data_IF_571259553392
#
_entry.id   IF_571259553392
#
_cell.length_a   1.000
_cell.length_b   1.000
_cell.length_c   1.000
_cell.angle_alpha   90.00
_cell.angle_beta   90.00
_cell.angle_gamma   90.00
#
_symmetry.space_group_name_H-M   'P 1'
#
loop_
_entity.id
_entity.type
_entity.pdbx_description
1 polymer ?
#
# COMPACT_ATOMS: atom_id res chain seq x y z
N UNK A 1 -26.57 10.16 -7.68
CA UNK A 1 -26.59 8.63 -7.70
C UNK A 1 -24.98 8.36 -7.83
N UNK A 2 -24.37 8.20 -7.05
CA UNK A 2 -23.06 7.82 -7.30
C UNK A 2 -23.11 5.89 -7.40
N UNK A 3 -22.67 5.59 -8.85
CA UNK A 3 -22.52 4.06 -9.01
C UNK A 3 -21.25 3.56 -8.00
N UNK A 4 -21.63 2.39 -7.31
CA UNK A 4 -20.08 2.25 -6.48
C UNK A 4 -19.25 2.31 -7.35
N UNK A 5 -17.80 2.59 -6.71
CA UNK A 5 -16.53 2.46 -7.29
C UNK A 5 -16.01 1.60 -7.59
N UNK A 6 -16.33 0.95 -8.92
CA UNK A 6 -15.66 -0.46 -9.33
C UNK A 6 -14.57 -0.75 -8.41
N UNK A 7 -13.91 -2.14 -8.50
CA UNK A 7 -12.86 -2.76 -7.39
C UNK A 7 -11.42 -2.31 -8.84
N UNK A 8 -11.92 -2.22 -9.96
CA UNK A 8 -10.75 -2.08 -10.52
C UNK A 8 -10.30 -0.09 -10.41
N UNK A 9 -10.97 0.60 -10.22
CA UNK A 9 -11.18 1.80 -9.84
C UNK A 9 -9.78 1.93 -8.82
N UNK A 10 -10.47 1.51 -8.02
CA UNK A 10 -9.51 1.78 -6.65
C UNK A 10 -8.17 1.02 -6.45
N UNK A 11 -8.15 0.17 -7.80
CA UNK A 11 -6.42 -0.81 -8.13
C UNK A 11 -5.96 0.52 -9.13
N UNK A 12 -6.14 1.08 -9.52
CA UNK A 12 -5.85 2.49 -10.60
C UNK A 12 -5.39 3.54 -9.18
N UNK A 13 -6.28 3.99 -8.48
CA UNK A 13 -5.75 5.17 -7.85
C UNK A 13 -4.70 5.04 -6.91
N UNK A 14 -4.11 3.31 -6.06
CA UNK A 14 -3.59 3.44 -5.88
C UNK A 14 -1.76 3.14 -6.68
N UNK A 15 -2.12 2.67 -7.86
CA UNK A 15 -0.92 2.50 -8.61
C UNK A 15 -0.33 4.63 -9.51
N UNK A 16 -1.55 5.02 -9.18
CA UNK A 16 -0.91 6.40 -9.38
C UNK A 16 -0.18 7.18 -8.15
N UNK A 17 -1.38 6.68 -7.14
CA UNK A 17 -0.16 6.85 -5.45
C UNK A 17 1.33 6.45 -5.89
N UNK A 18 1.25 5.49 -5.77
CA UNK A 18 3.04 4.49 -5.61
C UNK A 18 3.59 5.07 -7.46
N UNK A 19 3.04 5.49 -8.54
CA UNK A 19 4.03 6.18 -8.98
C UNK A 19 4.32 7.13 -9.21
N UNK A 20 3.63 8.24 -8.28
CA UNK A 20 3.91 9.35 -8.04
C UNK A 20 5.05 9.58 -6.64
N UNK A 21 5.36 8.34 -6.23
CA UNK A 21 6.58 8.08 -5.26
C UNK A 21 7.77 8.54 -6.25
N UNK A 22 9.09 9.06 -5.61
CA UNK A 22 9.99 9.62 -5.68
C UNK A 22 10.88 7.48 -5.42
N UNK A 23 11.35 7.50 -6.52
CA UNK A 23 12.20 6.24 -6.74
C UNK A 23 13.12 6.15 -5.22
N UNK A 24 13.42 5.30 -4.52
CA UNK A 24 13.52 4.87 -3.12
C UNK A 24 12.99 5.55 -2.09
N UNK A 25 11.92 5.92 -2.15
CA UNK A 25 10.92 6.46 -0.98
C UNK A 25 10.10 5.41 0.10
N UNK A 26 10.46 5.62 1.13
CA UNK A 26 10.17 4.46 2.10
C UNK A 26 9.08 4.93 2.80
N UNK A 27 7.94 4.16 3.37
CA UNK A 27 7.24 4.48 4.30
C UNK A 27 7.47 4.68 5.78
N UNK A 28 7.77 5.27 6.63
CA UNK A 28 8.03 5.44 8.34
C UNK A 28 7.56 4.11 8.77
N UNK A 29 5.76 4.00 8.50
CA UNK A 29 5.57 2.95 9.03
C UNK A 29 3.83 2.75 8.38
N UNK A 30 3.69 1.56 8.67
CA UNK A 30 2.14 1.37 8.18
C UNK A 30 0.95 2.24 8.57
N UNK A 31 1.18 3.05 9.37
CA UNK A 31 0.09 3.92 9.69
C UNK A 31 -0.09 5.26 8.13
N UNK A 32 0.95 5.25 7.59
CA UNK A 32 1.37 6.00 6.89
C UNK A 32 1.09 5.42 5.10
N UNK A 33 1.60 4.58 4.78
CA UNK A 33 0.98 3.60 4.06
C UNK A 33 -0.79 3.43 4.00
N UNK A 34 -1.57 3.61 4.90
CA UNK A 34 -2.66 2.82 5.49
C UNK A 34 -3.40 4.63 5.07
N UNK A 35 -2.38 5.72 5.73
CA UNK A 35 -3.65 7.13 5.14
C UNK A 35 -3.10 7.26 3.66
N UNK A 36 -1.90 7.08 3.16
CA UNK A 36 -1.85 7.41 1.68
C UNK A 36 -2.99 6.24 0.54
N UNK A 37 -3.77 5.55 1.52
CA UNK A 37 -4.95 4.57 0.87
C UNK A 37 -4.39 3.43 -0.05
N UNK A 38 -2.83 3.44 0.10
CA UNK A 38 -1.71 2.51 -0.48
C UNK A 38 -1.57 0.80 0.19
N UNK A 39 -2.40 1.09 1.44
CA UNK A 39 -2.43 -0.61 1.86
C UNK A 39 -3.16 -1.99 1.27
N UNK A 40 -2.47 -2.71 0.93
CA UNK A 40 -1.39 -3.73 1.46
C UNK A 40 -0.62 -2.50 0.63
N UNK A 41 0.91 -3.10 0.96
CA UNK A 41 2.00 -2.75 0.40
C UNK A 41 2.84 -3.77 0.25
N UNK A 42 2.90 -4.03 -1.90
CA UNK A 42 3.89 -5.42 -1.68
C UNK A 42 5.07 -4.90 -1.93
N UNK A 43 6.30 -6.09 -2.15
CA UNK A 43 7.42 -5.89 -1.89
C UNK A 43 8.01 -5.53 -3.45
N UNK A 44 7.29 -5.30 -4.42
CA UNK A 44 7.61 -4.79 -5.70
C UNK A 44 6.87 -3.71 -6.29
N UNK A 45 6.02 -3.07 -5.05
CA UNK A 45 5.76 -1.42 -4.82
C UNK A 45 6.63 -0.60 -4.19
N UNK A 46 6.91 0.63 -4.76
CA UNK A 46 7.33 1.63 -4.13
C UNK A 46 6.88 2.43 -3.02
N UNK A 47 8.00 2.59 -1.68
CA UNK A 47 7.22 2.70 -0.55
C UNK A 47 8.13 1.43 0.25
N UNK A 48 7.69 0.18 -0.07
CA UNK A 48 7.48 -0.49 0.60
C UNK A 48 8.87 -1.04 1.09
N UNK A 49 9.36 -1.43 2.25
CA UNK A 49 10.68 -1.47 3.18
C UNK A 49 10.54 -3.14 3.93
N UNK A 50 11.69 -4.04 4.27
CA UNK A 50 11.13 -5.11 4.73
C UNK A 50 11.14 -4.92 6.44
N UNK A 51 11.02 -3.56 6.65
CA UNK A 51 10.90 -3.10 8.16
C UNK A 51 8.95 -2.83 8.02
N UNK A 52 8.52 -3.38 7.26
CA UNK A 52 6.92 -2.80 7.24
C UNK A 52 5.87 -4.21 7.15
N UNK A 53 7.15 -5.08 6.83
CA UNK A 53 6.76 -6.35 6.80
C UNK A 53 7.26 -7.31 8.10
N UNK A 54 6.02 -7.16 8.81
CA UNK A 54 5.98 -7.97 10.27
C UNK A 54 6.66 -9.26 10.10
N UNK A 55 6.28 -10.02 9.27
CA UNK A 55 5.72 -11.64 9.04
C UNK A 55 7.12 -12.44 7.92
N UNK A 56 7.51 -11.15 6.93
CA UNK A 56 8.82 -11.31 6.28
C UNK A 56 7.81 -12.53 5.09
N UNK A 57 7.02 -11.95 4.73
CA UNK A 57 5.95 -12.49 3.64
C UNK A 57 6.25 -12.09 2.04
N UNK A 58 6.52 -10.79 2.44
CA UNK A 58 6.82 -9.91 1.28
C UNK A 58 5.69 -8.98 1.22
N UNK A 59 4.18 -8.87 2.39
CA UNK A 59 3.21 -7.87 1.80
C UNK A 59 3.30 -7.13 3.07
N UNK A 60 3.77 -5.62 2.90
CA UNK A 60 4.15 -5.06 4.45
C UNK A 60 2.37 -4.25 4.10
N UNK A 61 2.38 -4.37 6.03
CA UNK A 61 1.04 -3.19 6.45
C UNK A 61 -0.31 -4.25 6.05
N UNK A 62 -0.20 -5.36 5.75
CA UNK A 62 -1.12 -6.13 5.71
C UNK A 62 -3.03 -5.60 6.22
N UNK A 63 -3.71 -5.64 5.81
CA UNK A 63 -5.16 -5.11 6.46
C UNK A 63 -5.32 -6.37 7.54
N UNK A 64 -4.86 -7.61 7.37
CA UNK A 64 -4.54 -8.83 8.98
C UNK A 64 -3.79 -8.59 9.62
N UNK A 65 -4.22 -7.26 10.46
CA UNK A 65 -3.78 -7.81 12.24
C UNK A 65 -4.34 -9.03 12.36
N UNK A 66 -3.80 -10.25 12.46
CA UNK A 66 -4.24 -11.21 12.99
C UNK A 66 -4.62 -10.87 14.40
N UNK A 67 -6.59 -11.62 14.79
CA UNK A 67 -6.59 -12.60 15.42
C UNK A 67 -5.47 -13.94 15.33
#
# INVERSE_FOLDING_TARGET
MAFGANALEAAQERQAILDALPAGYTYSGCNEVRAAGVAPLYSYEPGFSERLDGDGDGIGCEPYRGQ
#
